data_IF_895583767468
#
_entry.id   IF_895583767468
#
_cell.length_a   1.000
_cell.length_b   1.000
_cell.length_c   1.000
_cell.angle_alpha   90.00
_cell.angle_beta   90.00
_cell.angle_gamma   90.00
#
_symmetry.space_group_name_H-M   'P 1'
#
loop_
_entity.id
_entity.type
_entity.pdbx_description
1 polymer ?
#
# COMPACT_ATOMS: atom_id res chain seq x y z
N UNK A 1 -41.71 109.41 -32.59
CA UNK A 1 -41.21 108.29 -31.09
C UNK A 1 -41.51 107.11 -31.09
N UNK A 2 -41.71 106.34 -32.35
CA UNK A 2 -41.85 104.63 -32.51
C UNK A 2 -40.38 104.37 -32.63
N UNK A 3 -38.95 104.18 -32.29
CA UNK A 3 -38.41 103.61 -32.28
C UNK A 3 -37.47 103.35 -31.67
N UNK A 4 -37.44 103.79 -30.40
CA UNK A 4 -37.46 103.71 -28.80
C UNK A 4 -37.99 102.09 -28.53
N UNK A 5 -39.44 101.99 -28.93
CA UNK A 5 -40.05 100.74 -28.99
C UNK A 5 -39.23 99.25 -29.21
N UNK A 6 -38.65 99.41 -30.73
CA UNK A 6 -38.04 98.20 -31.07
C UNK A 6 -36.64 97.60 -29.98
N UNK A 7 -36.13 98.94 -30.05
CA UNK A 7 -34.81 98.29 -29.00
C UNK A 7 -35.43 97.35 -27.85
N UNK A 8 -36.49 97.70 -26.89
CA UNK A 8 -36.64 97.32 -26.00
C UNK A 8 -37.00 95.84 -26.25
N UNK A 9 -37.87 95.35 -27.18
CA UNK A 9 -37.98 93.96 -28.12
C UNK A 9 -36.75 93.36 -28.43
N UNK A 10 -35.70 93.72 -29.05
CA UNK A 10 -34.65 92.93 -29.63
C UNK A 10 -34.22 93.04 -28.26
N UNK A 11 -33.88 93.21 -27.00
CA UNK A 11 -33.48 93.41 -25.43
C UNK A 11 -34.17 92.38 -24.90
N UNK A 12 -35.29 92.01 -24.90
CA UNK A 12 -35.88 91.36 -24.53
C UNK A 12 -35.84 89.59 -24.99
N UNK A 13 -36.26 89.68 -26.57
CA UNK A 13 -35.71 88.89 -27.39
C UNK A 13 -34.43 88.13 -27.05
N UNK A 14 -33.29 89.19 -27.22
CA UNK A 14 -31.87 88.79 -26.96
C UNK A 14 -31.88 87.89 -25.01
N UNK A 15 -32.37 88.69 -24.51
CA UNK A 15 -32.16 87.89 -22.81
C UNK A 15 -32.87 86.44 -23.25
N UNK A 16 -34.73 86.43 -23.76
CA UNK A 16 -35.20 85.11 -23.87
C UNK A 16 -33.95 83.84 -24.33
N UNK A 17 -33.64 84.20 -25.45
CA UNK A 17 -32.50 83.63 -26.20
C UNK A 17 -31.12 82.94 -25.55
N UNK A 18 -31.37 84.16 -24.72
CA UNK A 18 -29.71 83.72 -23.47
C UNK A 18 -30.03 82.61 -22.10
N UNK A 19 -31.16 82.40 -22.37
CA UNK A 19 -32.15 82.04 -20.84
C UNK A 19 -31.79 80.58 -21.64
N UNK A 20 -32.29 80.71 -22.63
CA UNK A 20 -32.38 79.47 -23.28
C UNK A 20 -31.31 78.53 -23.73
N UNK A 21 -30.60 79.54 -24.22
CA UNK A 21 -29.05 78.68 -24.19
C UNK A 21 -28.85 78.15 -22.99
N UNK A 22 -29.04 79.48 -22.17
CA UNK A 22 -28.24 78.99 -20.43
C UNK A 22 -29.03 77.45 -20.11
N UNK A 23 -29.56 77.20 -20.18
CA UNK A 23 -31.11 76.26 -19.56
C UNK A 23 -30.33 75.35 -20.42
N UNK A 24 -30.42 75.31 -21.68
CA UNK A 24 -29.51 74.12 -22.86
C UNK A 24 -28.61 73.25 -22.01
N UNK A 25 -27.35 74.39 -21.98
CA UNK A 25 -26.14 74.33 -21.93
C UNK A 25 -25.93 73.43 -20.51
N UNK A 26 -27.10 74.21 -19.58
CA UNK A 26 -26.80 73.31 -18.27
C UNK A 26 -27.71 71.76 -18.11
N UNK A 27 -28.60 72.01 -19.00
CA UNK A 27 -29.43 70.39 -19.08
C UNK A 27 -28.03 69.55 -20.24
N UNK A 28 -27.58 70.39 -20.85
CA UNK A 28 -26.94 69.41 -21.76
C UNK A 28 -25.64 68.89 -21.11
N UNK A 29 -24.80 69.72 -20.04
CA UNK A 29 -23.57 69.30 -19.11
C UNK A 29 -24.49 68.19 -18.32
N UNK A 30 -25.31 68.34 -17.71
CA UNK A 30 -26.04 67.54 -16.31
C UNK A 30 -26.24 66.69 -17.28
N UNK A 31 -26.98 66.11 -18.46
CA UNK A 31 -26.95 64.54 -19.09
C UNK A 31 -25.96 64.11 -19.50
N UNK A 32 -24.74 65.14 -19.94
CA UNK A 32 -23.15 64.36 -20.02
C UNK A 32 -22.70 63.75 -18.95
N UNK A 33 -23.15 64.29 -17.76
CA UNK A 33 -22.76 64.32 -16.16
C UNK A 33 -23.15 62.70 -15.78
N UNK A 34 -24.18 62.42 -15.61
CA UNK A 34 -25.14 62.02 -15.14
C UNK A 34 -25.27 60.53 -16.20
N UNK A 35 -25.41 60.47 -17.28
CA UNK A 35 -25.80 59.19 -17.97
C UNK A 35 -24.38 58.19 -17.89
N UNK A 36 -24.19 57.26 -17.38
CA UNK A 36 -23.42 56.18 -17.15
C UNK A 36 -23.21 55.92 -18.28
N UNK A 37 -21.96 56.34 -18.89
CA UNK A 37 -21.56 55.86 -20.48
C UNK A 37 -21.83 54.31 -20.81
N UNK A 38 -22.43 53.74 -21.74
CA UNK A 38 -22.87 52.77 -22.07
C UNK A 38 -21.51 51.39 -22.39
N UNK A 39 -20.69 52.12 -22.59
CA UNK A 39 -19.42 51.35 -22.01
C UNK A 39 -19.15 50.59 -20.86
N UNK A 40 -19.78 50.61 -19.80
CA UNK A 40 -19.94 49.99 -18.39
C UNK A 40 -20.29 48.53 -18.21
N UNK A 41 -21.92 48.78 -18.56
CA UNK A 41 -22.60 48.08 -18.57
C UNK A 41 -22.40 46.66 -19.84
N UNK A 42 -21.61 47.12 -20.99
CA UNK A 42 -21.01 46.24 -21.97
C UNK A 42 -19.82 45.76 -21.31
N UNK A 43 -18.70 46.49 -20.78
CA UNK A 43 -17.03 45.99 -19.98
C UNK A 43 -17.90 44.82 -19.18
N UNK A 44 -18.69 44.96 -18.22
CA UNK A 44 -19.96 44.28 -17.46
C UNK A 44 -19.81 42.67 -18.29
N UNK A 45 -20.57 42.91 -19.53
CA UNK A 45 -20.72 42.03 -20.13
C UNK A 45 -19.94 40.81 -21.02
N UNK A 46 -18.88 41.75 -21.40
CA UNK A 46 -17.87 40.99 -21.30
C UNK A 46 -17.12 40.54 -20.52
N UNK A 47 -17.15 41.19 -19.06
CA UNK A 47 -16.50 40.61 -18.34
C UNK A 47 -16.87 38.59 -18.27
N UNK A 48 -18.21 39.07 -17.68
CA UNK A 48 -19.11 37.78 -17.29
C UNK A 48 -18.79 36.75 -18.35
N UNK A 49 -19.21 37.17 -20.22
CA UNK A 49 -19.00 36.51 -20.95
C UNK A 49 -17.38 35.68 -21.09
N UNK A 50 -16.43 36.27 -20.52
CA UNK A 50 -14.73 35.57 -20.72
C UNK A 50 -15.13 34.74 -19.53
N UNK A 51 -15.74 35.58 -18.14
CA UNK A 51 -16.08 34.42 -17.15
C UNK A 51 -16.62 33.38 -17.22
N UNK A 52 -17.59 32.90 -17.75
CA UNK A 52 -18.41 32.03 -18.51
C UNK A 52 -17.29 30.85 -19.13
N UNK A 53 -16.60 31.47 -20.10
CA UNK A 53 -16.25 30.58 -21.20
C UNK A 53 -15.20 29.59 -20.14
N UNK A 54 -14.55 31.06 -19.17
CA UNK A 54 -12.97 30.38 -18.53
C UNK A 54 -14.19 29.33 -17.86
N UNK A 55 -14.91 29.16 -17.09
CA UNK A 55 -15.63 28.13 -15.93
C UNK A 55 -15.95 27.35 -16.91
N UNK A 56 -16.69 26.68 -17.95
CA UNK A 56 -16.69 26.32 -18.45
C UNK A 56 -16.03 25.26 -19.02
N UNK A 57 -14.70 26.09 -19.89
CA UNK A 57 -13.27 25.67 -19.69
C UNK A 57 -12.82 24.71 -18.49
N UNK A 58 -13.23 25.34 -17.63
CA UNK A 58 -12.51 24.91 -16.48
C UNK A 58 -13.49 23.62 -15.76
N UNK A 59 -14.68 23.70 -16.20
CA UNK A 59 -15.31 22.19 -16.20
C UNK A 59 -15.31 21.05 -16.56
N UNK A 60 -14.56 21.80 -18.02
CA UNK A 60 -14.44 20.25 -18.77
C UNK A 60 -13.27 19.95 -18.48
N UNK A 61 -12.06 20.68 -18.03
CA UNK A 61 -11.09 20.25 -17.44
C UNK A 61 -10.97 19.11 -16.27
N UNK A 62 -12.23 19.79 -15.11
CA UNK A 62 -11.98 19.02 -13.62
C UNK A 62 -12.94 17.59 -14.52
N UNK A 63 -14.04 17.37 -15.50
CA UNK A 63 -14.57 16.06 -15.66
C UNK A 63 -13.22 15.47 -16.46
N UNK A 64 -12.22 15.87 -17.30
CA UNK A 64 -11.48 15.08 -18.15
C UNK A 64 -10.59 14.63 -17.11
N UNK A 65 -10.45 14.92 -15.77
CA UNK A 65 -9.10 14.74 -14.98
C UNK A 65 -10.26 14.29 -13.88
N UNK A 66 -11.18 13.60 -13.66
CA UNK A 66 -11.91 13.09 -12.47
C UNK A 66 -11.84 11.52 -13.62
N UNK A 67 -12.37 11.77 -15.33
CA UNK A 67 -12.20 10.37 -16.09
C UNK A 67 -10.99 9.55 -15.96
N UNK A 68 -10.01 10.58 -16.16
CA UNK A 68 -8.35 9.77 -15.68
C UNK A 68 -8.07 9.24 -14.76
N UNK A 69 -9.26 10.48 -13.05
CA UNK A 69 -8.70 9.32 -11.92
C UNK A 69 -9.47 8.54 -11.93
N UNK A 70 -10.82 8.03 -12.35
CA UNK A 70 -11.48 6.71 -12.40
C UNK A 70 -10.61 5.56 -13.63
N UNK A 71 -9.63 6.28 -14.53
CA UNK A 71 -9.63 4.92 -15.47
C UNK A 71 -8.21 4.62 -14.87
N UNK A 72 -7.51 5.69 -13.70
CA UNK A 72 -6.43 5.15 -13.36
C UNK A 72 -7.08 3.72 -11.68
N UNK A 73 -8.14 4.44 -11.29
CA UNK A 73 -8.36 4.05 -9.77
C UNK A 73 -9.39 2.36 -10.33
N UNK A 74 -10.13 2.34 -11.46
CA UNK A 74 -10.65 1.28 -12.13
C UNK A 74 -9.97 1.04 -12.87
N UNK A 75 -9.22 1.15 -13.29
CA UNK A 75 -8.02 0.68 -14.90
C UNK A 75 -7.11 -1.45 -13.99
N UNK A 76 -7.35 -1.91 -15.83
CA UNK A 76 -7.05 -3.24 -15.59
C UNK A 76 -5.38 -3.52 -14.92
N UNK A 77 -5.07 -2.36 -15.29
CA UNK A 77 -3.64 -2.54 -14.38
C UNK A 77 -3.53 -2.40 -13.28
N UNK A 78 -4.20 -1.55 -12.40
CA UNK A 78 -4.09 -1.29 -10.67
C UNK A 78 -4.23 -2.91 -10.26
N UNK A 79 -5.44 -3.56 -11.08
CA UNK A 79 -6.01 -4.66 -10.73
C UNK A 79 -4.92 -5.52 -10.79
N UNK A 80 -4.11 -5.81 -12.52
CA UNK A 80 -2.90 -6.73 -12.19
C UNK A 80 -1.83 -6.18 -11.36
N UNK A 81 -1.41 -5.12 -11.22
CA UNK A 81 -0.79 -4.91 -10.31
C UNK A 81 -0.59 -5.25 -8.83
N UNK A 82 -2.22 -5.45 -8.06
CA UNK A 82 -2.94 -5.97 -7.16
C UNK A 82 -2.12 -7.06 -7.45
N UNK A 83 -2.59 -7.75 -7.88
CA UNK A 83 -2.49 -9.53 -8.03
C UNK A 83 -1.09 -9.92 -8.82
N UNK A 84 -0.47 -9.37 -9.34
CA UNK A 84 0.96 -9.50 -8.83
C UNK A 84 1.88 -9.00 -7.55
N UNK A 85 1.24 -8.05 -6.89
CA UNK A 85 1.80 -8.02 -5.23
C UNK A 85 1.51 -8.94 -4.75
N UNK A 86 0.21 -9.84 -4.73
CA UNK A 86 -0.48 -11.01 -3.77
C UNK A 86 0.56 -11.93 -4.11
N UNK A 87 0.82 -12.00 -5.24
CA UNK A 87 1.52 -13.10 -5.68
C UNK A 87 2.90 -13.54 -5.10
N UNK A 88 3.72 -12.42 -5.16
CA UNK A 88 4.96 -11.73 -4.86
C UNK A 88 4.94 -12.09 -3.03
N UNK A 89 4.07 -11.43 -2.64
CA UNK A 89 4.05 -11.22 -0.87
C UNK A 89 3.85 -12.98 -0.56
N UNK A 90 2.92 -14.08 -1.46
CA UNK A 90 2.85 -15.00 -0.77
C UNK A 90 4.46 -16.22 -1.25
N UNK A 91 5.08 -15.93 -2.15
CA UNK A 91 6.33 -16.03 -2.50
C UNK A 91 7.45 -15.61 -1.48
N UNK A 92 6.99 -14.52 -0.95
CA UNK A 92 8.29 -13.88 0.11
C UNK A 92 7.41 -14.70 1.40
N UNK A 93 6.38 -15.37 1.32
CA UNK A 93 6.00 -15.51 2.77
C UNK A 93 5.43 -14.77 3.95
N UNK A 94 5.03 -13.63 3.28
CA UNK A 94 4.72 -12.43 3.89
C UNK A 94 2.92 -12.44 3.84
N UNK A 95 2.40 -13.54 3.56
CA UNK A 95 1.37 -13.81 3.68
C UNK A 95 0.74 -15.45 4.61
N UNK A 96 -0.39 -15.07 5.53
CA UNK A 96 -0.73 -16.90 5.97
C UNK A 96 -0.77 -18.05 5.30
N UNK A 97 -0.52 -19.25 5.03
CA UNK A 97 -1.05 -20.50 4.34
C UNK A 97 -1.90 -21.55 5.14
N UNK A 98 -2.66 -21.84 4.99
CA UNK A 98 -2.84 -22.84 5.56
C UNK A 98 -4.15 -23.75 4.35
N UNK A 99 -4.20 -25.55 4.70
CA UNK A 99 -3.93 -26.85 4.29
C UNK A 99 -3.38 -27.46 4.63
N UNK A 100 -3.48 -29.16 4.26
CA UNK A 100 -3.11 -29.94 4.55
C UNK A 100 -1.80 -30.21 5.21
N UNK A 101 -1.02 -31.04 5.88
CA UNK A 101 -0.03 -30.96 6.25
C UNK A 101 0.71 -31.57 7.07
N UNK A 102 1.80 -31.51 7.83
CA UNK A 102 2.34 -32.29 9.25
C UNK A 102 2.86 -31.08 10.55
N UNK A 103 2.43 -31.88 11.05
CA UNK A 103 3.13 -31.49 12.52
C UNK A 103 4.43 -32.30 13.26
N UNK A 104 5.47 -31.92 13.08
CA UNK A 104 6.37 -32.32 13.96
C UNK A 104 6.99 -31.85 14.80
N UNK A 105 7.22 -32.92 15.92
CA UNK A 105 7.50 -32.55 17.46
C UNK A 105 8.72 -33.05 17.57
N UNK A 106 9.90 -32.19 17.85
CA UNK A 106 11.09 -32.92 18.26
C UNK A 106 11.40 -32.18 19.81
N UNK A 107 12.11 -32.84 20.19
CA UNK A 107 12.90 -32.63 22.12
C UNK A 107 13.74 -33.65 21.96
N UNK A 108 14.61 -33.40 23.26
CA UNK A 108 16.03 -34.08 23.45
C UNK A 108 15.85 -35.43 24.23
N UNK A 109 16.91 -36.27 23.67
CA UNK A 109 16.92 -37.55 23.99
C UNK A 109 16.08 -37.91 25.47
N UNK A 110 15.44 -38.70 25.99
CA UNK A 110 14.96 -39.70 26.79
C UNK A 110 16.03 -40.36 27.59
N UNK A 111 16.60 -40.64 26.84
CA UNK A 111 17.31 -41.74 27.21
C UNK A 111 18.80 -41.30 28.19
N UNK A 112 18.70 -41.90 29.68
CA UNK A 112 19.73 -41.59 30.43
C UNK A 112 21.08 -42.01 29.87
N UNK A 113 22.57 -41.24 29.94
CA UNK A 113 23.38 -40.97 29.85
C UNK A 113 24.18 -42.34 30.38
N UNK A 114 25.02 -43.01 29.72
CA UNK A 114 25.95 -44.03 30.00
C UNK A 114 27.27 -43.14 30.62
N UNK A 115 27.74 -43.74 31.92
CA UNK A 115 29.55 -43.02 32.19
C UNK A 115 30.20 -42.96 30.71
N UNK A 116 30.62 -41.58 30.44
CA UNK A 116 31.65 -42.16 29.33
C UNK A 116 30.96 -41.47 28.61
N UNK A 117 29.64 -41.69 28.01
CA UNK A 117 28.94 -40.51 26.80
C UNK A 117 29.11 -39.05 26.36
N UNK A 118 29.26 -38.92 25.52
CA UNK A 118 29.00 -37.46 24.97
C UNK A 118 27.81 -36.87 24.89
N UNK A 119 27.38 -36.10 25.88
CA UNK A 119 26.00 -35.37 26.00
C UNK A 119 25.64 -34.69 25.06
N UNK A 120 26.46 -33.92 24.69
CA UNK A 120 26.16 -33.07 23.11
C UNK A 120 25.29 -33.90 21.86
N UNK A 121 25.13 -35.31 22.11
CA UNK A 121 24.83 -36.13 20.73
C UNK A 121 23.48 -36.90 21.38
N UNK A 122 22.75 -36.19 22.59
CA UNK A 122 21.55 -36.57 23.28
C UNK A 122 21.02 -35.44 23.30
N UNK A 123 20.82 -34.07 22.89
CA UNK A 123 20.44 -32.95 22.53
C UNK A 123 20.53 -31.94 21.55
N UNK A 124 19.58 -31.67 21.17
CA UNK A 124 18.77 -31.47 19.33
C UNK A 124 20.23 -29.76 19.25
N UNK A 125 20.48 -30.42 18.30
CA UNK A 125 21.43 -29.15 17.57
C UNK A 125 20.71 -28.35 16.32
N UNK A 126 21.17 -27.11 16.15
CA UNK A 126 20.43 -27.06 14.77
C UNK A 126 20.51 -27.44 13.30
N UNK A 127 21.64 -28.26 13.35
CA UNK A 127 21.69 -28.91 12.06
C UNK A 127 21.10 -30.18 12.14
N UNK A 128 20.15 -30.44 13.21
CA UNK A 128 19.46 -32.03 13.21
C UNK A 128 17.73 -31.13 12.79
N UNK A 129 17.54 -29.90 13.58
CA UNK A 129 16.32 -28.96 12.91
C UNK A 129 16.70 -28.52 11.56
N UNK A 130 17.71 -28.29 10.46
CA UNK A 130 18.00 -28.02 9.79
C UNK A 130 17.33 -28.98 8.59
N UNK A 131 18.38 -30.07 9.21
CA UNK A 131 17.69 -31.34 8.84
C UNK A 131 16.45 -31.64 7.98
N UNK A 132 15.64 -31.79 9.26
CA UNK A 132 14.25 -31.88 9.17
C UNK A 132 13.47 -30.93 8.36
N UNK A 133 13.86 -29.87 8.17
CA UNK A 133 13.31 -28.57 7.55
C UNK A 133 13.98 -28.63 5.91
N UNK A 134 15.06 -29.38 6.12
CA UNK A 134 15.30 -29.39 4.45
C UNK A 134 14.91 -30.38 3.56
N UNK A 135 14.76 -31.56 4.52
CA UNK A 135 13.94 -32.83 3.73
C UNK A 135 12.11 -32.89 3.91
N UNK A 136 11.97 -31.40 5.06
CA UNK A 136 10.37 -31.11 4.25
C UNK A 136 10.56 -30.22 3.42
N UNK A 137 11.38 -29.11 2.81
CA UNK A 137 11.24 -28.32 1.32
C UNK A 137 11.42 -29.20 0.28
N UNK A 138 12.12 -30.16 0.19
CA UNK A 138 13.25 -31.38 -0.83
C UNK A 138 11.50 -31.87 -1.05
N UNK A 139 10.40 -32.72 0.25
CA UNK A 139 9.21 -33.09 -0.30
C UNK A 139 8.30 -32.09 -0.81
N UNK A 140 8.68 -30.89 -1.14
CA UNK A 140 7.83 -29.94 -1.41
C UNK A 140 7.08 -29.04 -0.11
N UNK A 141 6.92 -29.37 0.48
CA UNK A 141 6.35 -28.22 1.89
C UNK A 141 6.27 -26.60 1.41
N UNK A 142 4.94 -25.90 1.08
CA UNK A 142 4.76 -24.92 0.52
C UNK A 142 4.76 -23.91 1.65
N UNK A 143 4.95 -24.22 2.89
CA UNK A 143 5.09 -23.25 3.64
C UNK A 143 5.37 -24.16 5.19
N UNK A 144 6.45 -23.56 6.06
CA UNK A 144 6.73 -24.09 7.06
C UNK A 144 7.00 -22.92 8.19
N UNK A 145 6.60 -23.45 9.64
CA UNK A 145 6.99 -22.67 10.53
C UNK A 145 8.10 -23.45 11.78
N UNK A 146 8.37 -22.51 12.40
CA UNK A 146 8.69 -23.55 13.94
C UNK A 146 8.21 -22.64 15.07
N UNK A 147 7.68 -23.57 15.95
CA UNK A 147 7.28 -22.36 16.80
C UNK A 147 6.40 -21.53 16.56
N UNK A 148 5.55 -21.25 15.83
CA UNK A 148 4.71 -20.49 14.91
C UNK A 148 5.33 -19.24 14.54
N UNK A 149 7.09 -19.49 13.63
CA UNK A 149 7.83 -18.01 12.96
C UNK A 149 7.89 -19.10 11.89
N UNK A 150 7.33 -18.20 11.07
CA UNK A 150 7.37 -18.25 9.40
C UNK A 150 8.80 -18.89 8.87
N UNK A 151 9.68 -19.54 8.45
CA UNK A 151 10.85 -19.59 7.22
C UNK A 151 10.14 -18.86 5.93
N UNK A 152 11.61 -18.11 5.56
CA UNK A 152 11.56 -17.59 4.58
C UNK A 152 12.89 -17.97 3.85
N UNK A 153 12.94 -17.61 2.68
CA UNK A 153 14.43 -18.06 1.73
C UNK A 153 15.58 -17.54 2.62
N UNK A 154 15.69 -16.40 3.34
CA UNK A 154 16.40 -15.68 4.39
C UNK A 154 17.12 -16.06 5.81
N UNK A 155 15.83 -17.40 6.38
CA UNK A 155 16.03 -17.98 7.38
C UNK A 155 16.95 -18.32 8.26
N UNK A 156 17.82 -17.92 8.91
CA UNK A 156 18.58 -18.58 9.47
C UNK A 156 18.37 -19.58 10.56
N UNK A 157 18.88 -20.80 10.88
CA UNK A 157 18.75 -21.44 12.14
C UNK A 157 20.15 -21.79 12.41
N UNK A 158 20.47 -20.96 14.04
CA UNK A 158 21.79 -21.21 14.76
C UNK A 158 21.52 -21.86 16.02
N UNK A 159 23.01 -22.56 16.84
CA UNK A 159 22.38 -22.82 18.02
C UNK A 159 23.22 -21.46 18.83
N UNK A 160 22.57 -21.07 19.74
CA UNK A 160 23.06 -20.18 20.52
C UNK A 160 23.11 -20.54 22.23
N UNK A 161 24.06 -21.02 22.93
CA UNK A 161 23.52 -21.89 23.86
C UNK A 161 22.84 -23.24 23.73
N UNK A 162 22.38 -23.38 24.68
CA UNK A 162 21.03 -24.61 24.65
C UNK A 162 19.76 -24.49 23.82
N UNK A 163 19.59 -23.17 23.07
CA UNK A 163 18.93 -22.59 22.45
C UNK A 163 18.80 -22.63 20.89
N UNK A 164 17.92 -22.45 19.89
CA UNK A 164 18.11 -22.16 18.41
C UNK A 164 17.51 -20.71 18.67
N UNK A 165 18.55 -19.96 17.75
CA UNK A 165 17.82 -18.90 17.27
C UNK A 165 17.56 -18.90 15.92
N UNK A 166 16.63 -18.34 15.45
CA UNK A 166 15.63 -17.82 14.33
C UNK A 166 15.53 -16.39 13.69
N UNK A 167 15.32 -16.43 12.58
CA UNK A 167 15.35 -15.05 11.59
C UNK A 167 15.94 -13.85 12.83
N UNK A 168 16.95 -14.51 12.88
CA UNK A 168 18.29 -13.14 13.91
C UNK A 168 17.99 -12.93 14.65
N UNK A 169 16.52 -13.42 15.57
CA UNK A 169 15.92 -12.70 16.63
C UNK A 169 15.08 -13.72 17.60
N UNK A 170 14.54 -14.60 17.24
CA UNK A 170 13.50 -15.21 17.50
C UNK A 170 14.46 -16.69 18.40
N UNK A 171 14.81 -16.72 19.41
CA UNK A 171 15.12 -18.04 20.33
C UNK A 171 14.11 -18.53 20.83
N UNK A 172 14.54 -20.02 21.10
CA UNK A 172 12.76 -21.22 20.84
C UNK A 172 14.22 -22.24 21.70
N UNK A 173 13.39 -22.47 22.07
CA UNK A 173 13.64 -24.21 22.70
C UNK A 173 13.08 -25.05 22.89
N UNK A 174 13.63 -26.44 23.05
CA UNK A 174 13.11 -27.25 23.05
C UNK A 174 12.01 -27.38 23.92
N UNK A 175 10.32 -28.31 23.32
CA UNK A 175 10.10 -28.76 22.44
C UNK A 175 9.94 -28.12 21.16
N UNK A 176 10.61 -28.33 19.67
CA UNK A 176 10.31 -27.13 18.64
C UNK A 176 9.10 -28.43 18.37
N UNK A 177 8.02 -27.26 17.72
CA UNK A 177 7.09 -27.76 17.08
C UNK A 177 7.17 -27.28 15.04
N UNK A 178 7.62 -28.32 14.31
CA UNK A 178 7.65 -27.65 13.30
C UNK A 178 6.68 -27.48 12.33
N UNK A 179 5.42 -27.13 11.74
CA UNK A 179 4.64 -27.12 11.33
C UNK A 179 4.63 -27.01 9.32
N UNK A 180 4.05 -27.91 8.65
CA UNK A 180 4.38 -28.11 7.23
C UNK A 180 3.01 -28.14 6.42
N UNK A 181 2.87 -26.86 5.62
CA UNK A 181 1.83 -27.52 4.90
C UNK A 181 2.31 -27.93 3.30
N UNK A 182 1.78 -28.94 2.78
CA UNK A 182 1.71 -29.87 1.65
C UNK A 182 1.44 -31.39 1.69
N UNK A 183 1.06 -32.10 0.85
CA UNK A 183 1.06 -32.77 1.16
C UNK A 183 1.39 -33.82 1.97
N UNK A 184 0.26 -34.80 3.16
CA UNK A 184 0.72 -34.70 4.15
C UNK A 184 1.58 -36.40 4.22
N UNK A 185 0.97 -37.43 3.34
CA UNK A 185 1.55 -38.32 3.09
C UNK A 185 3.24 -38.44 2.61
N UNK A 186 3.26 -37.58 1.44
CA UNK A 186 4.80 -36.99 0.99
C UNK A 186 5.65 -36.70 1.72
N UNK A 187 5.02 -35.38 2.61
CA UNK A 187 5.81 -34.75 3.98
C UNK A 187 6.46 -35.93 5.26
N UNK A 188 5.36 -36.86 5.68
CA UNK A 188 5.71 -37.89 6.25
C UNK A 188 6.40 -38.91 6.20
N UNK A 189 6.64 -39.26 4.53
CA UNK A 189 7.16 -40.52 3.94
C UNK A 189 8.71 -39.64 3.82
N UNK A 190 8.62 -38.64 3.53
CA UNK A 190 10.04 -38.01 3.20
C UNK A 190 10.76 -38.19 4.53
N UNK A 191 10.25 -37.83 5.85
CA UNK A 191 10.75 -37.85 7.14
C UNK A 191 10.82 -39.24 7.46
N UNK A 192 10.28 -39.90 7.15
CA UNK A 192 10.44 -41.06 7.85
C UNK A 192 11.26 -42.21 7.10
N UNK A 193 11.93 -41.45 5.61
CA UNK A 193 12.56 -42.75 5.01
C UNK A 193 13.57 -43.54 6.28
N UNK A 194 13.74 -44.90 5.73
CA UNK A 194 14.54 -45.53 6.55
C UNK A 194 16.30 -45.07 6.23
N UNK A 195 17.17 -45.36 7.31
CA UNK A 195 18.04 -44.44 7.59
C UNK A 195 18.13 -42.92 7.12
N UNK A 196 17.44 -42.30 7.14
CA UNK A 196 16.71 -40.63 7.13
C UNK A 196 17.28 -40.18 8.40
N UNK A 197 16.40 -39.05 8.27
CA UNK A 197 16.70 -38.27 9.31
C UNK A 197 16.24 -38.26 10.92
N UNK A 198 14.99 -39.05 10.77
CA UNK A 198 14.00 -39.53 11.88
C UNK A 198 14.98 -40.79 12.44
N UNK A 199 15.30 -41.32 11.27
CA UNK A 199 16.23 -42.90 12.02
C UNK A 199 16.94 -42.44 12.76
N UNK A 200 17.84 -41.50 12.30
CA UNK A 200 19.44 -40.80 12.72
C UNK A 200 18.87 -40.38 14.34
N UNK A 201 17.92 -39.43 14.44
CA UNK A 201 17.79 -38.64 15.22
C UNK A 201 17.37 -39.93 16.58
N UNK A 202 16.54 -40.54 16.01
CA UNK A 202 15.61 -41.29 17.19
C UNK A 202 16.72 -42.59 17.62
N UNK A 203 17.90 -42.78 16.96
CA UNK A 203 19.11 -43.63 17.16
C UNK A 203 20.07 -43.31 17.99
N UNK A 204 19.55 -41.89 18.51
CA UNK A 204 20.53 -40.94 19.81
C UNK A 204 19.30 -40.77 20.67
N UNK A 205 17.97 -41.63 20.54
CA UNK A 205 16.74 -41.43 21.48
C UNK A 205 16.68 -39.57 21.89
N UNK A 206 16.51 -38.83 20.69
CA UNK A 206 15.88 -37.71 20.67
C UNK A 206 14.65 -37.59 20.16
N UNK A 207 13.78 -37.59 20.86
CA UNK A 207 12.32 -37.58 20.50
C UNK A 207 11.42 -36.74 19.69
N UNK A 208 11.18 -37.69 18.04
CA UNK A 208 10.57 -37.03 17.44
C UNK A 208 9.23 -37.65 17.06
N UNK A 209 8.21 -37.12 16.88
CA UNK A 209 6.92 -37.56 16.52
C UNK A 209 6.63 -36.64 15.23
N UNK A 210 5.85 -37.04 14.50
CA UNK A 210 5.01 -36.62 12.93
C UNK A 210 3.49 -37.21 13.02
N UNK A 211 2.87 -35.72 13.08
CA UNK A 211 1.45 -35.86 13.08
C UNK A 211 1.14 -35.64 11.74
N UNK A 212 0.02 -36.29 11.18
CA UNK A 212 -0.26 -35.56 9.67
C UNK A 212 -1.31 -34.90 10.23
N UNK A 213 -1.90 -34.20 9.80
CA UNK A 213 -3.00 -33.06 10.19
C UNK A 213 -3.58 -32.82 8.84
N UNK A 214 -5.00 -32.45 8.44
CA UNK A 214 -5.79 -32.19 7.87
C UNK A 214 -5.85 -30.62 7.07
N UNK A 215 -5.79 -29.86 8.59
CA UNK A 215 -5.21 -28.36 8.41
C UNK A 215 -4.24 -28.15 9.10
N UNK A 216 -3.69 -27.54 8.68
CA UNK A 216 -2.48 -27.07 9.33
C UNK A 216 -2.05 -25.27 8.74
N UNK A 217 -1.97 -24.45 9.99
CA UNK A 217 -2.18 -23.13 9.74
C UNK A 217 -0.31 -22.91 9.88
N UNK A 218 0.21 -21.82 8.88
CA UNK A 218 1.10 -21.62 8.83
C UNK A 218 1.37 -19.76 8.61
N UNK A 219 1.49 -19.07 10.31
CA UNK A 219 1.61 -17.84 9.52
C UNK A 219 2.15 -16.68 8.97
N UNK A 220 2.20 -15.76 8.39
CA UNK A 220 2.75 -14.93 7.50
C UNK A 220 4.02 -14.82 8.42
N UNK A 221 5.05 -14.31 7.64
CA UNK A 221 6.02 -14.03 7.99
C UNK A 221 6.17 -12.11 8.34
N UNK A 222 6.97 -11.91 9.62
CA UNK A 222 6.12 -10.73 10.46
C UNK A 222 7.57 -9.60 10.06
N UNK A 223 8.53 -10.39 10.15
CA UNK A 223 9.67 -9.39 10.09
C UNK A 223 10.11 -8.46 8.82
N UNK A 224 10.97 -7.70 8.94
CA UNK A 224 11.52 -6.74 7.45
C UNK A 224 11.92 -7.19 6.68
N UNK A 225 12.28 -7.38 5.35
CA UNK A 225 12.85 -7.73 4.45
C UNK A 225 13.65 -6.37 4.16
N UNK A 226 14.64 -6.29 4.81
CA UNK A 226 15.87 -5.07 4.77
C UNK A 226 17.12 -5.26 3.90
N UNK A 227 17.13 -5.16 3.04
CA UNK A 227 17.93 -5.36 1.53
C UNK A 227 19.33 -4.21 1.86
N UNK A 228 20.00 -3.80 2.11
CA UNK A 228 21.12 -3.02 2.36
C UNK A 228 21.64 -2.30 1.23
N UNK A 229 21.73 -2.79 0.21
CA UNK A 229 22.39 -2.38 -1.41
C UNK A 229 21.36 -2.82 -2.13
N UNK A 230 20.33 -3.65 -2.33
CA UNK A 230 19.50 -4.13 -3.76
C UNK A 230 18.34 -3.11 -3.76
N UNK A 231 17.81 -2.50 -4.07
CA UNK A 231 16.76 -1.06 -4.47
C UNK A 231 15.90 -2.30 -5.89
N UNK A 232 14.45 -2.12 -5.43
CA UNK A 232 13.24 -2.31 -6.11
C UNK A 232 13.66 -1.36 -6.98
N UNK A 233 13.67 -1.72 -8.85
CA UNK A 233 13.76 -1.50 -10.01
C UNK A 233 12.17 -0.31 -10.22
N UNK A 234 12.79 0.70 -10.89
CA UNK A 234 11.53 1.92 -10.87
C UNK A 234 10.54 1.74 -12.10
#
# INVERSE_FOLDING_TARGET
>A
MKTKSYYWVMLLVGLVMGIILAVQFRVTRHITQNTPALDRPIALAQQLDKARESRDRLQVRVDELRARLDEAAAGPELARMKEELDRAREKAGMTQVQGPGVEVTLNDSSKVLQPGANPNLYVLHDEDVLRILNELKAAGAQAISINGQRLISTTEVRCIGPTILLNKNQRLSPPFVISAVGHPDTLANSLKMKGGVVDSLQFWGIQVDVKKVDEVTVPAYTGGLVFEYARPEK
#
